data_IF_901966975862
#
_entry.id   IF_901966975862
#
_cell.length_a   1.000
_cell.length_b   1.000
_cell.length_c   1.000
_cell.angle_alpha   90.00
_cell.angle_beta   90.00
_cell.angle_gamma   90.00
#
_symmetry.space_group_name_H-M   'P 1'
#
loop_
_entity.id
_entity.type
_entity.pdbx_description
1 polymer ?
#
# COMPACT_ATOMS: atom_id res chain seq x y z
N UNK A 1 -27.14 16.34 13.14
CA UNK A 1 -28.05 17.88 12.25
C UNK A 1 -27.29 17.95 11.29
N UNK A 2 -28.07 18.22 9.75
CA UNK A 2 -27.58 19.49 8.70
C UNK A 2 -27.58 20.70 8.93
N UNK A 3 -26.04 20.95 9.16
CA UNK A 3 -25.26 21.95 9.38
C UNK A 3 -25.65 23.54 7.88
N UNK A 4 -26.27 22.41 6.81
CA UNK A 4 -26.72 23.00 5.90
C UNK A 4 -26.19 24.32 4.75
N UNK A 5 -25.09 24.45 5.38
CA UNK A 5 -23.77 25.70 4.99
C UNK A 5 -22.87 24.70 3.71
N UNK A 6 -22.95 22.94 4.29
CA UNK A 6 -21.95 22.33 2.97
C UNK A 6 -22.79 21.98 2.29
N UNK A 7 -22.29 23.09 0.50
CA UNK A 7 -22.90 22.29 -0.48
C UNK A 7 -22.06 21.61 -1.46
N UNK A 8 -20.85 21.34 -1.14
CA UNK A 8 -20.31 20.22 -2.14
C UNK A 8 -19.29 19.32 -1.09
N UNK A 9 -18.74 18.13 -1.71
CA UNK A 9 -17.53 17.40 -0.86
C UNK A 9 -16.81 17.10 -2.04
N UNK A 10 -15.03 17.11 -1.88
CA UNK A 10 -14.16 16.18 -2.41
C UNK A 10 -13.53 15.29 -2.13
N UNK A 11 -14.19 14.14 -1.19
CA UNK A 11 -13.89 12.98 -1.00
C UNK A 11 -13.14 11.78 -2.30
N UNK A 12 -11.95 11.22 -1.81
CA UNK A 12 -11.23 10.85 -2.71
C UNK A 12 -10.49 9.21 -2.01
N UNK A 13 -10.10 9.62 -0.92
CA UNK A 13 -9.37 8.33 -0.14
C UNK A 13 -10.12 7.53 0.27
N UNK A 14 -11.11 7.76 0.50
CA UNK A 14 -12.11 6.82 0.89
C UNK A 14 -12.52 5.70 -0.18
N UNK A 15 -12.12 6.03 -1.25
CA UNK A 15 -12.42 5.03 -2.46
C UNK A 15 -11.20 3.65 -2.17
N UNK A 16 -10.05 4.02 -1.79
CA UNK A 16 -9.15 3.25 -1.87
C UNK A 16 -9.00 2.62 -0.04
N UNK A 17 -9.39 3.65 0.78
CA UNK A 17 -9.30 2.98 2.43
C UNK A 17 -7.70 2.95 2.72
N UNK A 18 -7.14 3.47 2.81
CA UNK A 18 -5.39 3.32 3.09
C UNK A 18 -4.87 2.81 3.89
N UNK A 19 -3.99 2.25 4.68
CA UNK A 19 -3.74 1.93 6.36
C UNK A 19 -3.82 2.81 6.78
N UNK A 20 -3.61 4.48 7.04
CA UNK A 20 -4.03 5.58 7.89
C UNK A 20 -5.55 5.15 8.37
N UNK A 21 -6.21 4.71 7.60
CA UNK A 21 -7.56 4.92 8.28
C UNK A 21 -8.33 3.54 8.71
N UNK A 22 -6.88 3.03 9.31
CA UNK A 22 -7.57 1.78 9.94
C UNK A 22 -7.63 1.96 11.69
N UNK A 23 -6.69 3.60 11.69
CA UNK A 23 -6.67 4.39 13.09
C UNK A 23 -8.14 4.94 13.40
N UNK A 24 -8.92 5.14 12.21
CA UNK A 24 -9.81 5.88 12.66
C UNK A 24 -11.30 5.40 13.14
N UNK A 25 -11.86 6.08 14.20
CA UNK A 25 -12.97 5.08 14.54
C UNK A 25 -13.89 4.86 13.73
N UNK A 26 -14.54 5.47 12.99
CA UNK A 26 -15.99 5.64 12.00
C UNK A 26 -15.39 5.36 10.65
N UNK A 27 -14.52 4.77 10.12
CA UNK A 27 -14.09 4.40 8.65
C UNK A 27 -14.12 2.71 8.92
N UNK A 28 -15.08 2.01 8.04
CA UNK A 28 -15.11 0.63 7.83
C UNK A 28 -15.05 0.14 6.58
N UNK A 29 -14.94 0.96 5.67
CA UNK A 29 -14.33 0.17 4.16
C UNK A 29 -13.86 -1.01 3.99
N UNK A 30 -14.26 -1.49 2.77
CA UNK A 30 -13.27 -2.16 2.42
C UNK A 30 -12.01 -1.90 1.71
N UNK A 31 -10.82 -2.41 2.03
CA UNK A 31 -9.64 -1.69 1.70
C UNK A 31 -9.46 -2.11 -0.11
N UNK A 32 -9.59 -1.36 -0.87
CA UNK A 32 -9.73 -1.43 -2.59
C UNK A 32 -8.05 -1.05 -2.93
N UNK A 33 -7.14 -0.88 -2.52
CA UNK A 33 -5.90 -0.64 -3.34
C UNK A 33 -5.04 -1.37 -2.54
N UNK A 34 -3.82 -1.73 -3.44
CA UNK A 34 -2.70 -2.45 -3.07
C UNK A 34 -1.73 -2.37 -3.93
N UNK A 35 -0.68 -2.44 -3.30
CA UNK A 35 0.80 -2.56 -4.18
C UNK A 35 1.47 -3.78 -3.84
N UNK A 36 1.91 -4.50 -5.09
CA UNK A 36 2.54 -5.93 -4.75
C UNK A 36 3.96 -6.03 -5.38
N UNK A 37 4.78 -6.70 -4.22
CA UNK A 37 5.96 -7.02 -4.29
C UNK A 37 6.70 -8.63 -4.58
N UNK A 38 7.58 -9.07 -4.80
CA UNK A 38 7.66 -10.30 -5.36
C UNK A 38 9.02 -10.35 -3.98
N UNK A 39 8.65 -11.87 -3.27
CA UNK A 39 9.91 -12.40 -2.39
C UNK A 39 10.64 -12.31 -3.82
N UNK A 40 12.10 -11.79 -3.11
CA UNK A 40 13.28 -11.86 -4.16
C UNK A 40 14.73 -12.73 -3.07
N UNK A 41 13.96 -13.10 -2.15
CA UNK A 41 14.91 -14.01 -1.37
C UNK A 41 14.74 -14.71 -0.15
N UNK A 42 15.00 -15.50 0.52
CA UNK A 42 15.17 -15.78 1.96
C UNK A 42 16.24 -16.28 2.73
N UNK A 43 16.55 -15.50 3.77
CA UNK A 43 17.78 -15.16 4.00
C UNK A 43 17.83 -16.32 5.37
N UNK A 44 17.13 -16.92 6.06
CA UNK A 44 16.48 -17.58 6.78
C UNK A 44 15.38 -18.30 7.17
N UNK A 45 14.78 -18.87 7.93
CA UNK A 45 13.42 -19.76 8.25
C UNK A 45 12.69 -18.66 8.51
N UNK A 46 11.58 -18.59 8.24
CA UNK A 46 10.52 -17.26 8.63
C UNK A 46 10.63 -15.75 8.38
N UNK A 47 11.92 -15.68 7.67
CA UNK A 47 12.01 -14.63 6.56
C UNK A 47 12.02 -14.69 5.38
N UNK A 48 11.63 -12.99 4.41
CA UNK A 48 11.30 -13.32 3.49
C UNK A 48 11.45 -11.69 2.81
N UNK A 49 12.55 -11.83 1.80
CA UNK A 49 12.75 -10.13 1.06
C UNK A 49 12.20 -10.02 0.02
N UNK A 50 11.12 -8.53 0.10
CA UNK A 50 10.81 -8.41 -1.05
C UNK A 50 11.48 -6.96 -1.16
N UNK A 51 11.90 -6.59 -2.73
CA UNK A 51 12.38 -5.28 -3.31
C UNK A 51 11.09 -4.12 -3.04
N UNK A 52 11.29 -3.23 -3.05
CA UNK A 52 10.51 -1.75 -3.39
C UNK A 52 9.41 -2.03 -2.22
N UNK A 53 9.25 -3.17 -1.54
CA UNK A 53 8.04 -3.48 -0.39
C UNK A 53 8.47 -1.74 0.52
N UNK A 54 8.53 -0.82 0.03
CA UNK A 54 9.08 0.57 1.19
C UNK A 54 8.55 2.05 0.78
N UNK A 55 7.66 1.90 0.02
CA UNK A 55 6.91 3.01 -0.47
C UNK A 55 6.44 3.64 1.15
N UNK A 56 7.54 4.61 1.37
CA UNK A 56 6.90 5.11 2.68
C UNK A 56 6.15 6.62 2.17
N UNK A 57 4.79 6.64 3.15
CA UNK A 57 4.47 7.85 2.61
C UNK A 57 4.88 9.49 3.24
N UNK A 58 4.62 10.44 2.38
CA UNK A 58 5.29 12.11 2.40
C UNK A 58 4.55 12.38 3.98
N UNK A 59 5.34 12.87 4.52
CA UNK A 59 5.08 13.87 5.89
C UNK A 59 6.63 13.58 6.80
N UNK A 60 6.32 13.94 7.84
CA UNK A 60 7.34 13.89 9.00
C UNK A 60 7.61 12.21 9.30
N UNK A 61 8.91 12.22 9.44
CA UNK A 61 9.08 10.61 10.32
C UNK A 61 8.01 9.88 11.17
N UNK A 62 7.12 9.06 10.92
CA UNK A 62 6.55 8.36 11.48
C UNK A 62 5.91 6.91 11.16
N UNK A 63 5.84 5.99 12.34
CA UNK A 63 4.75 4.74 11.88
C UNK A 63 3.95 4.75 11.43
N UNK A 64 2.71 5.99 11.29
CA UNK A 64 1.46 6.36 10.31
C UNK A 64 1.74 6.34 9.00
N UNK A 65 3.40 6.77 8.50
CA UNK A 65 3.76 6.44 7.24
C UNK A 65 4.47 5.13 6.10
N UNK A 66 4.64 4.25 7.25
CA UNK A 66 5.01 2.74 6.74
C UNK A 66 4.01 2.08 5.99
N UNK A 67 4.00 1.45 5.13
CA UNK A 67 3.07 0.66 4.44
C UNK A 67 2.56 -0.33 5.39
N UNK A 68 1.81 -1.32 5.12
CA UNK A 68 1.05 -2.44 5.93
C UNK A 68 0.98 -3.79 5.15
N UNK A 69 1.72 -4.44 5.13
CA UNK A 69 1.66 -5.68 4.57
C UNK A 69 0.94 -7.04 5.01
N UNK A 70 -0.26 -6.63 4.45
CA UNK A 70 -1.13 -7.30 4.63
C UNK A 70 -1.65 -8.81 3.97
N UNK A 71 -0.98 -9.23 2.91
CA UNK A 71 -0.94 -10.78 2.50
C UNK A 71 -0.04 -10.78 1.89
N UNK A 72 0.79 -12.23 2.63
CA UNK A 72 -0.19 -13.25 3.19
C UNK A 72 -0.33 -12.82 4.76
N UNK A 73 -1.15 -13.20 5.72
CA UNK A 73 -1.07 -12.55 6.26
C UNK A 73 -0.21 -12.91 8.10
N UNK A 74 0.59 -12.12 9.03
CA UNK A 74 0.94 -12.35 10.39
C UNK A 74 2.56 -11.72 9.45
N UNK A 75 2.61 -11.13 8.37
CA UNK A 75 4.09 -10.63 8.18
C UNK A 75 3.85 -9.45 9.16
N UNK A 76 5.14 -9.17 9.33
CA UNK A 76 5.72 -7.89 10.13
C UNK A 76 6.79 -7.43 9.78
N UNK A 77 7.49 -6.04 9.40
CA UNK A 77 8.43 -5.32 9.48
C UNK A 77 9.79 -6.38 10.67
N UNK A 78 11.19 -5.90 9.97
CA UNK A 78 11.85 -6.50 11.08
C UNK A 78 12.29 -5.35 12.10
N UNK A 79 12.57 -5.61 13.48
CA UNK A 79 12.63 -4.33 13.88
C UNK A 79 13.92 -3.29 14.00
N UNK A 80 15.10 -3.83 13.01
CA UNK A 80 16.47 -3.35 12.84
C UNK A 80 15.91 -2.76 10.87
N UNK A 81 15.36 -2.90 10.22
CA UNK A 81 15.35 -2.81 9.13
C UNK A 81 13.56 -2.43 9.03
N UNK A 82 13.03 -1.85 7.94
CA UNK A 82 11.98 -1.48 7.61
C UNK A 82 11.21 -1.13 6.40
N UNK A 83 10.53 -0.60 6.03
CA UNK A 83 9.76 -0.08 4.47
C UNK A 83 10.80 1.02 4.02
N UNK A 84 11.18 0.92 2.92
CA UNK A 84 12.30 1.95 2.26
C UNK A 84 13.66 1.41 2.39
N UNK A 85 14.33 0.22 2.89
CA UNK A 85 15.05 -0.51 2.05
C UNK A 85 14.79 -1.05 0.91
N UNK A 86 15.90 -0.78 0.25
CA UNK A 86 16.07 -1.22 -1.41
C UNK A 86 15.72 -3.05 -0.87
N UNK A 87 16.31 -3.04 -0.28
CA UNK A 87 15.32 -4.90 -0.07
C UNK A 87 15.18 -4.84 1.30
N UNK A 88 13.49 -4.80 1.12
CA UNK A 88 12.58 -5.10 2.42
C UNK A 88 12.66 -6.30 3.48
N UNK A 89 12.57 -6.96 3.96
CA UNK A 89 12.92 -7.71 5.29
C UNK A 89 11.35 -8.05 6.07
N UNK A 90 10.78 -9.27 5.84
CA UNK A 90 9.62 -9.46 6.27
C UNK A 90 9.60 -10.60 7.43
N UNK A 91 9.52 -10.70 8.44
CA UNK A 91 9.31 -11.88 9.22
C UNK A 91 7.68 -12.75 9.16
N UNK A 92 7.65 -13.72 9.50
CA UNK A 92 6.15 -14.43 9.96
C UNK A 92 5.59 -15.01 9.05
N UNK A 93 6.12 -15.39 7.51
CA UNK A 93 5.46 -16.55 6.86
C UNK A 93 6.63 -16.71 6.12
N UNK A 94 6.40 -18.36 5.97
CA UNK A 94 8.07 -19.19 4.71
C UNK A 94 7.37 -18.74 3.70
N UNK A 95 7.55 -18.12 2.71
CA UNK A 95 7.35 -17.65 1.00
C UNK A 95 8.22 -18.38 0.27
N UNK A 96 8.06 -18.41 -0.50
CA UNK A 96 9.55 -18.81 -1.69
C UNK A 96 9.43 -17.89 -2.68
N UNK A 97 10.71 -17.54 -3.26
CA UNK A 97 11.15 -16.96 -4.24
C UNK A 97 10.14 -16.91 -5.14
N UNK A 98 9.29 -15.50 -5.62
CA UNK A 98 8.58 -15.52 -6.78
C UNK A 98 7.14 -15.57 -6.29
N UNK A 99 6.64 -15.91 -4.67
CA UNK A 99 5.72 -15.31 -4.26
C UNK A 99 5.02 -13.80 -4.13
N UNK A 100 3.92 -13.41 -3.79
CA UNK A 100 3.44 -12.15 -3.81
C UNK A 100 3.00 -11.57 -2.41
N UNK A 101 3.69 -10.62 -1.98
CA UNK A 101 3.49 -10.23 -0.98
C UNK A 101 2.54 -8.67 -1.11
N UNK A 102 1.39 -8.36 -0.79
CA UNK A 102 0.40 -7.75 -0.85
C UNK A 102 0.74 -6.19 -0.05
N UNK A 103 0.51 -5.13 -0.16
CA UNK A 103 0.76 -3.85 0.87
C UNK A 103 -0.64 -2.73 0.82
N UNK A 104 -0.97 -2.56 1.30
CA UNK A 104 -1.62 -1.47 1.87
C UNK A 104 -0.42 -0.28 2.02
N UNK A 105 -0.55 1.07 0.90
CA UNK A 105 0.05 2.18 0.94
C UNK A 105 -0.97 2.77 2.80
N UNK A 106 0.19 3.89 3.04
CA UNK A 106 0.28 4.52 4.48
C UNK A 106 -0.78 5.44 4.21
N UNK A 107 -0.99 6.09 2.56
CA UNK A 107 -2.03 7.36 2.18
C UNK A 107 -2.19 6.82 0.90
N UNK A 108 -3.93 7.17 0.37
CA UNK A 108 -4.33 6.80 -0.48
C UNK A 108 -3.17 6.96 -1.74
N UNK A 109 -3.74 8.64 -2.35
CA UNK A 109 -3.36 8.93 -3.61
C UNK A 109 -1.57 8.59 -3.93
N UNK A 110 -0.95 8.47 -2.77
CA UNK A 110 0.74 8.32 -3.19
C UNK A 110 0.85 7.22 -4.01
N UNK A 111 0.39 6.08 -4.17
CA UNK A 111 0.86 4.80 -4.45
C UNK A 111 1.14 5.19 -6.01
N UNK A 112 0.37 6.35 -6.95
CA UNK A 112 0.07 6.26 -7.84
C UNK A 112 1.02 7.01 -8.77
N UNK A 113 1.77 7.46 -7.58
CA UNK A 113 3.27 8.58 -7.96
C UNK A 113 4.00 7.53 -8.62
N UNK A 114 4.07 6.07 -7.82
CA UNK A 114 4.99 5.33 -8.18
C UNK A 114 4.80 3.94 -9.81
N UNK A 115 3.76 4.11 -10.21
CA UNK A 115 3.34 3.46 -11.22
C UNK A 115 2.25 4.06 -11.89
N UNK A 116 2.74 3.67 -13.50
CA UNK A 116 2.18 4.03 -14.64
C UNK A 116 0.55 3.86 -14.47
N UNK A 117 0.20 2.71 -14.30
CA UNK A 117 -1.26 2.25 -14.26
C UNK A 117 -1.20 1.55 -13.03
N UNK A 118 -2.93 1.63 -12.68
CA UNK A 118 -3.40 0.28 -11.76
C UNK A 118 -4.22 -0.64 -13.03
N UNK A 119 -4.04 -1.71 -11.54
CA UNK A 119 -5.27 -2.96 -12.64
C UNK A 119 -6.26 -3.02 -11.77
N UNK A 120 -7.45 -2.39 -12.42
CA UNK A 120 -8.78 -2.87 -12.01
C UNK A 120 -9.36 -4.06 -11.91
N UNK A 121 -9.77 -5.19 -10.38
CA UNK A 121 -9.93 -6.26 -10.62
C UNK A 121 -11.00 -6.51 -10.35
N UNK A 122 -12.05 -6.77 -11.20
CA UNK A 122 -13.77 -7.46 -10.68
C UNK A 122 -13.72 -8.94 -10.98
N UNK A 123 -13.90 -9.79 -10.04
CA UNK A 123 -13.43 -11.25 -10.15
C UNK A 123 -12.61 -11.33 -11.13
N UNK A 124 -12.89 -12.08 -12.27
CA UNK A 124 -11.76 -12.65 -13.27
C UNK A 124 -11.55 -11.79 -14.43
N UNK A 125 -12.11 -10.60 -14.59
CA UNK A 125 -11.80 -9.34 -15.46
C UNK A 125 -11.06 -8.30 -14.36
N UNK A 126 -10.01 -7.83 -15.79
CA UNK A 126 -9.32 -7.39 -15.12
C UNK A 126 -9.03 -5.80 -16.59
N UNK A 127 -9.37 -4.63 -15.96
CA UNK A 127 -9.10 -3.61 -16.79
C UNK A 127 -7.71 -2.45 -16.18
N UNK A 128 -7.20 -1.91 -17.46
CA UNK A 128 -5.80 -1.16 -16.78
C UNK A 128 -6.46 0.51 -17.11
N UNK A 129 -5.95 1.12 -15.55
CA UNK A 129 -6.35 2.59 -15.41
C UNK A 129 -5.41 3.09 -15.62
N UNK A 130 -5.05 4.15 -16.39
CA UNK A 130 -3.96 5.09 -16.47
C UNK A 130 -3.79 6.40 -14.90
N UNK A 131 -2.68 6.05 -14.13
CA UNK A 131 -2.33 7.75 -13.29
C UNK A 131 -2.15 8.29 -13.53
N UNK A 132 -2.30 9.33 -12.65
CA UNK A 132 -1.82 11.01 -13.42
C UNK A 132 -0.10 11.00 -14.29
N UNK A 133 -0.02 9.92 -13.79
CA UNK A 133 2.23 9.83 -13.82
C UNK A 133 1.83 8.87 -15.06
N UNK A 134 0.84 7.75 -15.21
CA UNK A 134 1.51 7.26 -16.85
C UNK A 134 0.56 8.64 -17.45
N UNK A 135 -0.23 9.40 -17.17
CA UNK A 135 -0.13 10.80 -18.23
C UNK A 135 0.61 11.76 -18.37
N UNK A 136 1.49 11.54 -17.50
CA UNK A 136 3.09 12.21 -17.43
C UNK A 136 2.72 13.42 -16.93
N UNK A 137 1.76 13.77 -15.70
CA UNK A 137 1.77 14.93 -14.97
C UNK A 137 2.25 14.30 -13.54
N UNK A 138 3.16 14.49 -13.44
CA UNK A 138 3.85 13.99 -12.27
C UNK A 138 4.46 14.91 -11.65
N UNK A 139 4.00 15.33 -10.13
CA UNK A 139 4.22 16.70 -9.00
C UNK A 139 5.79 16.36 -8.86
N UNK A 140 6.58 15.69 -9.56
CA UNK A 140 8.31 15.95 -8.87
C UNK A 140 9.11 15.99 -10.56
#
# INVERSE_FOLDING_TARGET
MDEGTLTEVAAGSGFYTPAIFDEFQDVNHRPAAFFVCQVSRNPAKGWSTVNSGGWIASGPPAADRVPVAVWPKGLSYSSMEGAGEVQTPLHGADLNVGELVWFRHAKAGEMTEHVDYLLAVDGQQTEQWTTYRGQGWTLR
#
